data_IF_057208709277
#
_entry.id   IF_057208709277
#
_cell.length_a   1.000
_cell.length_b   1.000
_cell.length_c   1.000
_cell.angle_alpha   90.00
_cell.angle_beta   90.00
_cell.angle_gamma   90.00
#
_symmetry.space_group_name_H-M   'P 1'
#
loop_
_entity.id
_entity.type
_entity.pdbx_description
1 polymer ?
#
# COMPACT_ATOMS: atom_id res chain seq x y z
N UNK A 1 -56.04 71.04 13.68
CA UNK A 1 -57.43 69.60 13.72
C UNK A 1 -57.25 69.46 11.66
N UNK A 2 -56.96 68.29 11.70
CA UNK A 2 -57.85 67.39 10.68
C UNK A 2 -56.64 66.41 10.16
N UNK A 3 -56.79 64.76 10.52
CA UNK A 3 -56.17 64.07 9.81
C UNK A 3 -56.64 63.79 8.74
N UNK A 4 -55.69 62.75 7.80
CA UNK A 4 -56.04 61.87 6.74
C UNK A 4 -55.17 61.23 6.44
N UNK A 5 -55.48 59.68 6.70
CA UNK A 5 -54.46 58.52 6.57
C UNK A 5 -54.48 58.40 5.36
N UNK A 6 -52.97 58.12 4.65
CA UNK A 6 -53.04 56.59 3.83
C UNK A 6 -51.18 56.74 2.99
N UNK A 7 -50.59 56.01 2.64
CA UNK A 7 -50.23 54.53 3.09
C UNK A 7 -49.33 54.27 2.44
N UNK A 8 -48.50 53.45 2.88
CA UNK A 8 -47.86 52.21 2.19
C UNK A 8 -47.24 52.72 0.98
N UNK A 9 -45.48 52.60 0.88
CA UNK A 9 -45.17 50.91 0.42
C UNK A 9 -43.52 51.36 0.08
N UNK A 10 -42.72 50.15 1.01
CA UNK A 10 -41.53 49.90 1.07
C UNK A 10 -41.50 49.48 -0.73
N UNK A 11 -40.50 49.71 -1.34
CA UNK A 11 -39.58 50.10 -2.52
C UNK A 11 -39.25 48.31 -2.31
N UNK A 12 -39.33 47.14 -2.38
CA UNK A 12 -38.87 46.10 -3.08
C UNK A 12 -38.56 45.70 -4.32
N UNK A 13 -37.33 46.03 -4.77
CA UNK A 13 -36.89 45.75 -6.15
C UNK A 13 -36.61 44.10 -5.80
N UNK A 14 -37.12 43.80 -6.84
CA UNK A 14 -37.07 42.27 -7.74
C UNK A 14 -35.75 41.97 -8.44
N UNK A 15 -35.17 41.23 -7.75
CA UNK A 15 -33.87 40.80 -8.40
C UNK A 15 -34.30 39.35 -8.85
N UNK A 16 -34.48 39.53 -10.35
CA UNK A 16 -34.65 38.07 -10.84
C UNK A 16 -33.15 37.45 -11.28
N UNK A 17 -32.93 36.12 -10.33
CA UNK A 17 -32.12 35.22 -10.79
C UNK A 17 -32.39 34.97 -12.22
N UNK A 18 -31.77 34.75 -13.16
CA UNK A 18 -31.36 34.11 -14.17
C UNK A 18 -31.11 32.94 -14.04
N UNK A 19 -32.04 31.72 -14.06
CA UNK A 19 -31.58 29.92 -13.83
C UNK A 19 -30.99 29.45 -15.18
N UNK A 20 -29.11 29.19 -15.33
CA UNK A 20 -28.32 29.20 -16.21
C UNK A 20 -28.53 27.33 -16.02
N UNK A 21 -29.15 27.01 -17.38
CA UNK A 21 -29.64 26.08 -17.81
C UNK A 21 -28.17 25.68 -18.54
N UNK A 22 -27.51 24.74 -18.02
CA UNK A 22 -26.22 24.16 -18.60
C UNK A 22 -27.03 23.23 -19.92
N UNK A 23 -26.14 23.51 -20.98
CA UNK A 23 -26.51 23.08 -22.10
C UNK A 23 -25.10 22.69 -23.37
N UNK A 24 -24.86 20.75 -23.07
CA UNK A 24 -24.07 20.50 -24.44
C UNK A 24 -22.65 20.51 -24.06
N UNK A 25 -21.98 19.83 -23.26
CA UNK A 25 -20.25 19.55 -24.13
C UNK A 25 -20.10 18.30 -25.30
N UNK A 26 -20.44 18.51 -26.63
CA UNK A 26 -20.24 17.33 -27.09
C UNK A 26 -18.63 17.22 -27.49
N UNK A 27 -18.39 16.03 -26.80
CA UNK A 27 -16.87 14.97 -27.06
C UNK A 27 -16.92 13.82 -26.79
N UNK A 28 -17.73 12.85 -27.47
CA UNK A 28 -18.13 11.47 -27.59
C UNK A 28 -17.40 10.33 -27.41
N UNK A 29 -16.91 9.84 -26.64
CA UNK A 29 -17.32 8.46 -26.76
C UNK A 29 -17.61 7.83 -25.20
N UNK A 30 -19.07 8.22 -25.06
CA UNK A 30 -19.72 7.90 -24.41
C UNK A 30 -20.13 5.92 -24.45
N UNK A 31 -19.14 5.47 -24.15
CA UNK A 31 -19.44 3.67 -23.05
C UNK A 31 -20.06 4.24 -22.07
N UNK A 32 -21.82 4.72 -22.02
CA UNK A 32 -21.83 4.80 -20.41
C UNK A 32 -22.67 3.80 -20.18
N UNK A 33 -21.61 2.48 -20.08
CA UNK A 33 -22.41 1.06 -19.59
C UNK A 33 -23.13 1.23 -18.57
N UNK A 34 -24.11 0.98 -18.11
CA UNK A 34 -24.69 1.13 -16.34
C UNK A 34 -23.92 0.44 -15.74
N UNK A 35 -23.27 0.92 -15.28
CA UNK A 35 -22.36 0.04 -13.80
C UNK A 35 -23.16 -0.97 -13.55
N UNK A 36 -22.17 -1.38 -12.63
CA UNK A 36 -23.21 -2.91 -12.25
C UNK A 36 -23.15 -2.75 -10.94
N UNK A 37 -22.16 -1.83 -10.16
CA UNK A 37 -22.45 -0.82 -9.06
C UNK A 37 -23.09 0.70 -8.67
N UNK A 38 -23.42 0.90 -7.63
CA UNK A 38 -23.36 2.57 -6.98
C UNK A 38 -22.44 2.02 -5.90
N UNK A 39 -21.54 3.01 -5.85
CA UNK A 39 -20.47 3.71 -4.88
C UNK A 39 -20.12 4.84 -4.00
N UNK A 40 -20.97 4.47 -2.80
CA UNK A 40 -21.05 5.62 -1.90
C UNK A 40 -19.73 6.03 -0.63
N UNK A 41 -19.51 6.94 -0.67
CA UNK A 41 -18.18 7.57 0.18
C UNK A 41 -17.17 8.48 -0.42
N UNK A 42 -16.59 9.28 0.17
CA UNK A 42 -15.28 10.15 -0.45
C UNK A 42 -14.25 9.05 -0.37
N UNK A 43 -13.13 9.11 -1.46
CA UNK A 43 -11.98 8.52 -1.58
C UNK A 43 -11.26 8.62 0.06
N UNK A 44 -10.38 7.58 0.41
CA UNK A 44 -9.81 7.45 2.08
C UNK A 44 -11.14 7.32 2.74
N UNK A 45 -12.46 7.21 3.09
CA UNK A 45 -13.24 6.61 3.60
C UNK A 45 -13.76 5.53 3.39
N UNK A 46 -14.14 4.14 4.28
CA UNK A 46 -14.86 2.65 3.61
C UNK A 46 -15.83 2.87 2.94
N UNK A 47 -15.62 2.65 1.69
CA UNK A 47 -16.57 2.86 0.50
C UNK A 47 -18.17 2.25 1.11
N UNK A 48 -19.06 2.54 0.43
CA UNK A 48 -20.39 1.39 0.36
C UNK A 48 -20.77 1.21 -0.81
N UNK A 49 -20.42 0.01 -1.23
CA UNK A 49 -20.97 -0.90 -2.53
C UNK A 49 -22.18 -1.04 -2.58
N UNK A 50 -23.36 -0.83 -3.63
CA UNK A 50 -24.53 -1.08 -3.98
C UNK A 50 -24.47 -1.78 -5.71
N UNK A 51 -24.85 -3.07 -5.50
CA UNK A 51 -24.64 -3.92 -6.39
C UNK A 51 -26.07 -3.99 -6.77
N UNK A 52 -26.25 -3.55 -8.39
CA UNK A 52 -27.85 -3.35 -8.69
C UNK A 52 -27.88 -4.77 -9.18
N UNK A 53 -29.31 -5.59 -8.74
CA UNK A 53 -29.48 -7.04 -8.97
C UNK A 53 -29.98 -7.49 -10.09
N UNK A 54 -30.25 -6.96 -11.22
CA UNK A 54 -30.29 -6.90 -12.53
C UNK A 54 -29.36 -6.71 -13.25
N UNK A 55 -28.02 -6.22 -12.91
CA UNK A 55 -26.84 -5.97 -13.76
C UNK A 55 -26.38 -7.32 -13.87
N UNK A 56 -25.44 -7.40 -15.16
CA UNK A 56 -24.87 -8.24 -15.62
C UNK A 56 -23.44 -7.99 -15.47
N UNK A 57 -22.25 -8.81 -14.69
CA UNK A 57 -20.87 -8.41 -14.88
C UNK A 57 -20.33 -8.49 -16.61
N UNK A 58 -19.51 -7.28 -17.03
CA UNK A 58 -18.95 -7.25 -18.28
C UNK A 58 -18.20 -9.02 -18.31
N UNK A 59 -17.90 -9.20 -19.26
CA UNK A 59 -16.87 -10.01 -19.86
C UNK A 59 -15.18 -9.67 -19.82
N UNK A 60 -15.76 -8.42 -20.07
CA UNK A 60 -13.69 -7.20 -19.86
C UNK A 60 -13.88 -6.73 -17.99
N UNK A 61 -12.66 -6.42 -17.97
CA UNK A 61 -12.38 -5.62 -16.98
C UNK A 61 -13.05 -4.35 -17.58
N UNK A 62 -14.25 -3.54 -16.81
CA UNK A 62 -14.08 -2.21 -16.95
C UNK A 62 -14.13 -1.43 -15.50
N UNK A 63 -13.06 -0.16 -15.83
CA UNK A 63 -12.44 0.71 -15.43
C UNK A 63 -13.04 2.15 -14.95
N UNK A 64 -13.90 2.68 -13.90
CA UNK A 64 -14.43 3.44 -13.87
C UNK A 64 -13.87 4.62 -13.18
N UNK A 65 -13.50 5.95 -13.10
CA UNK A 65 -12.76 7.10 -12.09
C UNK A 65 -14.16 7.12 -11.57
N UNK A 66 -14.35 7.40 -10.01
CA UNK A 66 -15.62 7.76 -9.52
C UNK A 66 -15.01 9.32 -8.99
N UNK A 67 -13.78 9.25 -8.30
CA UNK A 67 -13.03 10.90 -7.78
C UNK A 67 -11.32 11.00 -8.60
N UNK A 68 -11.18 11.61 -8.91
CA UNK A 68 -10.12 11.89 -9.41
C UNK A 68 -9.34 12.81 -8.30
N UNK A 69 -8.07 12.41 -7.83
CA UNK A 69 -7.10 12.46 -7.30
C UNK A 69 -6.46 13.87 -7.96
N UNK A 70 -5.95 14.64 -6.69
CA UNK A 70 -4.71 16.09 -7.07
C UNK A 70 -3.51 15.77 -6.88
N UNK A 71 -3.10 14.14 -6.55
CA UNK A 71 -1.45 13.80 -6.57
C UNK A 71 -0.87 13.82 -7.84
N UNK A 72 0.15 13.24 -7.74
CA UNK A 72 0.79 12.69 -9.43
C UNK A 72 0.16 11.64 -9.47
N UNK A 73 0.03 11.32 -10.94
CA UNK A 73 -0.04 10.47 -11.61
C UNK A 73 0.97 9.25 -11.65
N UNK A 74 0.08 7.66 -11.28
CA UNK A 74 1.16 6.42 -10.90
C UNK A 74 1.56 6.10 -12.69
N UNK A 75 2.90 6.36 -12.21
CA UNK A 75 3.75 5.54 -13.61
C UNK A 75 3.41 3.74 -13.06
N UNK A 76 4.08 3.12 -14.69
CA UNK A 76 4.47 1.37 -14.18
C UNK A 76 5.47 1.17 -13.75
N UNK A 77 5.46 0.40 -12.53
CA UNK A 77 6.73 0.19 -11.52
C UNK A 77 7.06 1.23 -10.36
N UNK A 78 6.36 2.19 -10.56
CA UNK A 78 6.04 3.26 -9.25
C UNK A 78 5.42 2.26 -7.81
N UNK A 79 6.30 2.43 -6.90
CA UNK A 79 5.53 1.80 -5.73
C UNK A 79 4.10 2.58 -5.32
N UNK A 80 2.98 1.48 -4.87
CA UNK A 80 1.98 2.28 -4.66
C UNK A 80 1.62 1.81 -2.80
N UNK A 81 1.05 2.29 -2.08
CA UNK A 81 0.30 2.11 -1.16
C UNK A 81 -1.45 2.19 -1.68
N UNK A 82 -2.23 1.58 -1.54
CA UNK A 82 -3.80 1.42 -1.88
C UNK A 82 -4.47 1.00 -0.44
N UNK A 83 -6.12 1.39 -0.80
CA UNK A 83 -6.90 1.06 -0.17
C UNK A 83 -7.81 0.20 -1.11
N UNK A 84 -8.56 -0.84 -0.43
CA UNK A 84 -9.65 -1.48 -1.45
C UNK A 84 -10.91 -2.02 -0.49
N UNK A 85 -11.84 -2.41 -1.28
CA UNK A 85 -13.13 -3.09 -0.88
C UNK A 85 -13.28 -4.37 -2.54
N UNK A 86 -13.20 -5.22 -1.72
CA UNK A 86 -13.51 -6.39 -3.07
C UNK A 86 -14.96 -7.19 -2.71
N UNK A 87 -15.63 -7.24 -3.62
CA UNK A 87 -16.32 -8.20 -3.35
C UNK A 87 -17.30 -8.68 -4.60
N UNK A 88 -18.27 -9.84 -4.37
CA UNK A 88 -19.10 -10.18 -6.18
C UNK A 88 -20.12 -9.37 -6.28
N UNK A 89 -20.95 -9.59 -7.12
CA UNK A 89 -22.27 -8.88 -7.30
C UNK A 89 -23.34 -9.46 -6.42
N UNK A 90 -22.94 -10.84 -5.57
CA UNK A 90 -23.83 -11.43 -4.86
C UNK A 90 -23.22 -10.60 -3.45
N UNK A 91 -22.54 -9.15 -3.17
CA UNK A 91 -22.04 -9.07 -1.99
C UNK A 91 -21.51 -9.81 -0.99
N UNK A 92 -20.97 -10.81 -1.47
CA UNK A 92 -19.55 -11.51 -1.10
C UNK A 92 -18.46 -11.17 -0.70
N UNK A 93 -17.96 -10.33 0.22
CA UNK A 93 -16.75 -9.80 0.82
C UNK A 93 -15.49 -10.96 -0.45
N UNK A 94 -14.64 -10.07 -0.94
CA UNK A 94 -13.22 -10.34 -1.40
C UNK A 94 -12.41 -10.03 -0.52
N UNK A 95 -12.50 -9.09 0.27
CA UNK A 95 -11.32 -8.35 1.44
C UNK A 95 -11.68 -6.78 1.24
N UNK A 96 -10.94 -6.36 2.40
CA UNK A 96 -10.76 -5.07 2.37
C UNK A 96 -9.52 -5.05 3.18
N UNK A 97 -9.30 -3.28 2.97
CA UNK A 97 -8.07 -2.60 3.85
C UNK A 97 -8.47 -2.17 4.91
N UNK A 98 -10.20 -1.72 5.17
CA UNK A 98 -10.74 -1.52 6.61
C UNK A 98 -11.13 -2.58 7.45
N UNK A 99 -10.77 -3.82 7.56
CA UNK A 99 -11.03 -5.04 7.84
C UNK A 99 -10.21 -4.52 9.00
N UNK A 100 -10.43 -4.74 10.50
CA UNK A 100 -9.89 -4.58 11.43
C UNK A 100 -8.86 -5.79 11.82
N UNK A 101 -8.08 -5.81 12.05
CA UNK A 101 -6.83 -6.73 12.38
C UNK A 101 -7.13 -7.02 13.88
N UNK A 102 -7.46 -8.75 14.24
CA UNK A 102 -7.74 -8.98 15.56
C UNK A 102 -6.92 -9.08 16.07
N UNK A 103 -7.07 -8.27 17.53
CA UNK A 103 -5.91 -8.11 18.27
C UNK A 103 -5.34 -6.89 18.30
N UNK A 104 -5.43 -5.92 17.05
CA UNK A 104 -4.98 -4.58 17.04
C UNK A 104 -5.58 -3.22 18.49
N UNK A 105 -4.60 -2.69 18.58
CA UNK A 105 -5.04 -1.85 19.36
C UNK A 105 -5.96 -0.72 18.88
N UNK A 106 -6.37 0.10 20.04
CA UNK A 106 -7.09 1.38 19.15
C UNK A 106 -5.88 2.12 19.04
N UNK A 107 -6.43 2.78 17.37
CA UNK A 107 -5.27 3.74 17.06
C UNK A 107 -4.50 2.88 16.08
N UNK A 108 -4.16 1.86 16.01
CA UNK A 108 -3.36 1.28 15.12
C UNK A 108 -3.32 1.09 13.92
N UNK A 109 -2.91 1.32 13.02
CA UNK A 109 -2.33 1.72 11.30
C UNK A 109 -3.23 0.68 10.87
N UNK A 110 -4.16 0.70 9.76
CA UNK A 110 -4.88 0.17 8.48
C UNK A 110 -3.55 -0.92 8.11
N UNK A 111 -4.10 -2.31 7.56
CA UNK A 111 -3.07 -2.91 6.90
C UNK A 111 -3.39 -2.40 5.68
N UNK A 112 -2.83 -2.04 4.72
CA UNK A 112 -2.81 -1.83 3.35
C UNK A 112 -2.42 -2.38 2.53
N UNK A 113 -2.40 -2.48 1.14
CA UNK A 113 -1.77 -3.06 -0.02
C UNK A 113 -0.36 -2.04 -0.03
N UNK A 114 0.63 -2.40 -0.39
CA UNK A 114 1.76 -2.29 -0.99
C UNK A 114 2.48 -2.82 -1.72
N UNK A 115 3.04 -2.19 -2.73
CA UNK A 115 3.83 -2.88 -3.81
C UNK A 115 3.74 -2.30 -5.51
N UNK A 116 4.07 -2.82 -6.15
CA UNK A 116 4.06 -2.47 -7.47
C UNK A 116 3.29 -1.96 -8.29
N UNK A 117 2.59 -0.51 -9.31
CA UNK A 117 1.73 -0.47 -9.57
C UNK A 117 2.35 -1.35 -11.21
N UNK A 118 1.23 -2.01 -11.71
CA UNK A 118 1.35 -2.85 -12.89
C UNK A 118 2.01 -4.36 -12.55
N UNK A 119 2.37 -4.52 -11.70
CA UNK A 119 2.69 -5.95 -11.28
C UNK A 119 1.55 -6.39 -10.70
N UNK A 120 1.77 -7.67 -10.29
CA UNK A 120 0.87 -8.74 -9.71
C UNK A 120 1.15 -8.20 -8.16
N UNK A 121 0.23 -8.10 -6.92
CA UNK A 121 0.63 -8.49 -5.65
C UNK A 121 -0.17 -9.58 -5.25
N UNK A 122 0.27 -10.09 -3.93
CA UNK A 122 -0.35 -10.63 -2.98
C UNK A 122 -2.16 -10.26 -2.74
N UNK A 123 -2.43 -8.93 -2.49
CA UNK A 123 -3.49 -8.88 -2.12
C UNK A 123 -4.69 -8.37 -3.12
N UNK A 124 -3.92 -7.78 -4.13
CA UNK A 124 -4.75 -7.75 -5.10
C UNK A 124 -4.76 -8.30 -6.48
N UNK A 125 -5.15 -8.26 -7.09
CA UNK A 125 -5.40 -9.07 -8.44
C UNK A 125 -4.24 -8.31 -9.57
N UNK A 126 -3.78 -9.12 -10.29
CA UNK A 126 -3.05 -8.33 -11.46
C UNK A 126 -3.84 -7.24 -12.24
N UNK A 127 -5.39 -7.25 -12.86
CA UNK A 127 -5.93 -6.72 -13.44
C UNK A 127 -6.06 -5.25 -12.48
N UNK A 128 -6.12 -4.98 -11.14
CA UNK A 128 -6.61 -4.24 -10.39
C UNK A 128 -5.29 -3.47 -9.93
N UNK A 129 -4.05 -4.11 -9.88
CA UNK A 129 -2.78 -3.67 -9.98
C UNK A 129 -2.23 -2.57 -11.53
N UNK A 130 -2.89 -3.30 -12.65
CA UNK A 130 -2.77 -2.67 -13.95
C UNK A 130 -3.93 -1.69 -13.80
N UNK A 131 -4.86 -1.36 -13.70
CA UNK A 131 -5.79 -0.23 -13.63
C UNK A 131 -5.02 1.02 -12.61
N UNK A 132 -4.35 1.01 -11.80
CA UNK A 132 -4.24 1.81 -10.89
C UNK A 132 -3.01 2.70 -12.10
N UNK A 133 -1.79 2.32 -12.72
CA UNK A 133 -1.80 2.83 -13.69
C UNK A 133 -1.82 4.07 -14.32
N UNK A 134 -1.61 5.01 -14.82
CA UNK A 134 -2.33 6.56 -15.08
C UNK A 134 -3.57 6.82 -14.11
N UNK A 135 -3.58 6.11 -13.02
CA UNK A 135 -4.30 7.14 -11.77
C UNK A 135 -3.43 8.07 -11.11
N UNK A 136 -4.56 9.07 -10.15
CA UNK A 136 -3.22 10.10 -9.83
C UNK A 136 -3.81 9.74 -8.29
N UNK A 137 -2.78 10.31 -7.62
CA UNK A 137 -2.76 10.09 -6.06
C UNK A 137 -3.86 10.37 -5.67
N UNK A 138 -4.50 10.03 -4.57
CA UNK A 138 -6.28 10.54 -4.53
C UNK A 138 -7.26 10.01 -4.93
N UNK A 139 -6.85 9.12 -5.97
CA UNK A 139 -8.00 9.31 -7.06
C UNK A 139 -8.65 7.87 -6.08
N UNK A 140 -10.45 7.60 -6.25
CA UNK A 140 -11.21 6.28 -6.57
C UNK A 140 -11.88 6.07 -7.58
N UNK A 141 -11.35 4.55 -7.90
CA UNK A 141 -12.01 4.18 -8.85
C UNK A 141 -12.21 2.81 -8.83
N UNK A 142 -13.63 2.16 -9.36
CA UNK A 142 -14.07 1.10 -9.48
C UNK A 142 -13.66 0.01 -10.77
N UNK A 143 -12.97 -1.02 -10.21
CA UNK A 143 -13.28 -2.21 -11.64
C UNK A 143 -14.00 -3.16 -11.56
N UNK A 144 -14.87 -3.13 -12.31
CA UNK A 144 -15.81 -4.43 -12.56
C UNK A 144 -16.03 -5.01 -13.42
N UNK A 145 -16.01 -6.81 -13.47
CA UNK A 145 -15.86 -7.68 -14.65
C UNK A 145 -16.43 -8.86 -13.89
N UNK A 146 -16.41 -10.10 -15.04
CA UNK A 146 -16.78 -11.65 -14.51
C UNK A 146 -15.06 -11.43 -13.92
N UNK A 147 -15.25 -12.68 -12.68
CA UNK A 147 -14.03 -13.24 -12.21
C UNK A 147 -12.55 -13.83 -13.47
N UNK A 148 -13.37 -14.46 -13.74
CA UNK A 148 -12.34 -14.66 -15.46
C UNK A 148 -11.53 -13.79 -15.91
N UNK A 149 -12.31 -12.28 -16.56
CA UNK A 149 -11.86 -11.34 -16.76
C UNK A 149 -10.84 -10.43 -15.74
N UNK A 150 -11.31 -10.52 -14.52
CA UNK A 150 -10.38 -9.72 -13.45
C UNK A 150 -9.16 -10.33 -12.93
N UNK A 151 -9.61 -11.95 -12.63
CA UNK A 151 -8.39 -12.53 -11.44
C UNK A 151 -7.72 -13.52 -12.58
N UNK A 152 -8.41 -14.34 -14.03
CA UNK A 152 -7.84 -14.76 -14.99
C UNK A 152 -7.54 -16.16 -14.10
N UNK A 153 -6.37 -16.85 -15.18
CA UNK A 153 -5.69 -18.28 -14.56
C UNK A 153 -5.56 -18.05 -13.07
N UNK A 154 -5.14 -17.23 -12.20
CA UNK A 154 -4.92 -16.96 -10.71
C UNK A 154 -6.37 -17.57 -9.83
N UNK A 155 -7.53 -17.69 -10.11
CA UNK A 155 -8.69 -18.30 -9.69
C UNK A 155 -8.37 -18.87 -9.10
N UNK A 156 -8.77 -19.00 -7.55
CA UNK A 156 -8.67 -20.11 -6.87
C UNK A 156 -10.11 -21.04 -6.93
N UNK A 157 -10.08 -22.26 -7.25
CA UNK A 157 -11.07 -23.04 -7.27
C UNK A 157 -11.63 -23.07 -5.80
N UNK A 158 -11.30 -23.27 -4.99
CA UNK A 158 -11.49 -23.17 -3.50
C UNK A 158 -12.08 -21.83 -2.67
N UNK A 159 -11.81 -20.72 -3.71
CA UNK A 159 -12.45 -19.57 -2.81
C UNK A 159 -14.38 -19.44 -2.97
N UNK A 160 -14.49 -20.87 -4.18
CA UNK A 160 -16.00 -20.36 -4.33
C UNK A 160 -16.50 -19.41 -5.17
N UNK A 161 -15.70 -18.84 -5.81
CA UNK A 161 -15.70 -17.48 -6.90
C UNK A 161 -15.76 -18.77 -8.27
N UNK A 162 -16.70 -19.02 -9.26
CA UNK A 162 -16.67 -19.31 -10.84
C UNK A 162 -15.90 -18.30 -11.23
N UNK A 163 -15.51 -18.96 -12.63
CA UNK A 163 -15.22 -17.62 -13.91
C UNK A 163 -16.04 -16.66 -14.36
N UNK A 164 -17.58 -17.12 -14.16
CA UNK A 164 -18.25 -16.16 -14.66
C UNK A 164 -18.57 -15.24 -13.59
N UNK A 165 -18.84 -15.58 -12.30
CA UNK A 165 -19.58 -14.37 -11.19
C UNK A 165 -18.97 -13.22 -11.45
N UNK A 166 -19.49 -11.78 -11.22
CA UNK A 166 -18.84 -10.85 -11.25
C UNK A 166 -18.68 -10.30 -10.12
N UNK A 167 -17.74 -9.82 -10.30
CA UNK A 167 -16.83 -8.83 -9.60
C UNK A 167 -16.61 -7.19 -9.33
N UNK A 168 -16.75 -6.78 -8.36
CA UNK A 168 -16.88 -5.34 -8.27
C UNK A 168 -15.60 -4.79 -7.22
N UNK A 169 -14.30 -4.21 -7.50
CA UNK A 169 -13.08 -3.58 -6.53
C UNK A 169 -13.35 -2.20 -6.85
N UNK A 170 -13.34 -1.37 -5.05
CA UNK A 170 -13.33 -0.49 -5.36
C UNK A 170 -12.04 0.19 -4.80
N UNK A 171 -11.00 0.99 -5.46
CA UNK A 171 -9.37 0.79 -4.89
C UNK A 171 -9.38 3.04 -4.78
N UNK A 172 -8.68 3.05 -3.78
CA UNK A 172 -8.09 4.22 -3.60
C UNK A 172 -6.60 4.29 -3.97
N UNK A 173 -6.27 5.13 -4.53
CA UNK A 173 -4.90 5.31 -4.38
C UNK A 173 -4.25 6.55 -3.34
N UNK A 174 -3.70 6.33 -2.34
CA UNK A 174 -3.57 6.39 -0.82
C UNK A 174 -2.06 7.48 -1.23
N UNK A 175 -0.90 6.63 -1.65
CA UNK A 175 0.23 7.34 -2.00
C UNK A 175 0.74 6.62 -3.55
N UNK A 176 1.74 7.20 -4.08
CA UNK A 176 2.80 6.86 -4.84
C UNK A 176 4.03 7.54 -4.58
N UNK A 177 4.99 6.47 -4.74
CA UNK A 177 6.37 6.76 -5.12
C UNK A 177 6.85 5.96 -6.26
N UNK A 178 7.92 6.90 -6.74
CA UNK A 178 9.09 6.31 -7.58
C UNK A 178 10.12 6.38 -6.71
N UNK A 179 10.62 5.01 -6.93
CA UNK A 179 12.20 4.67 -6.49
C UNK A 179 13.13 3.92 -7.36
N UNK A 180 14.61 3.75 -7.45
CA UNK A 180 15.30 3.28 -7.93
C UNK A 180 15.48 1.95 -7.61
N UNK A 181 15.40 0.71 -8.83
CA UNK A 181 15.53 -0.47 -8.33
C UNK A 181 16.93 -0.81 -7.80
N UNK A 182 17.80 0.03 -8.26
CA UNK A 182 19.19 -0.53 -7.66
C UNK A 182 19.46 0.51 -7.05
N UNK A 183 18.42 1.22 -6.25
CA UNK A 183 18.53 2.44 -5.47
C UNK A 183 19.66 2.06 -3.65
N UNK A 184 20.41 2.87 -3.31
CA UNK A 184 20.84 2.27 -2.25
C UNK A 184 21.57 3.82 -0.90
N UNK A 185 21.30 3.25 0.39
CA UNK A 185 21.95 4.61 1.29
C UNK A 185 22.98 5.24 0.76
N UNK A 186 23.01 6.79 0.50
CA UNK A 186 24.01 7.75 0.28
C UNK A 186 24.93 8.48 1.29
N UNK A 187 25.74 7.74 1.72
CA UNK A 187 26.87 8.73 2.93
C UNK A 187 27.94 7.96 3.36
N UNK A 188 28.72 8.62 4.39
CA UNK A 188 29.90 8.21 4.80
C UNK A 188 29.06 6.43 5.73
N UNK A 189 29.43 5.96 5.72
CA UNK A 189 29.24 4.96 6.61
C UNK A 189 29.99 4.72 8.14
N UNK A 190 29.23 4.65 9.00
CA UNK A 190 29.79 4.80 10.70
C UNK A 190 30.29 3.41 11.14
N UNK A 191 31.15 2.88 11.75
CA UNK A 191 31.81 1.96 12.21
C UNK A 191 30.52 1.07 13.15
N UNK A 192 30.32 -0.41 12.91
CA UNK A 192 29.61 -0.72 13.66
C UNK A 192 29.98 -0.82 15.71
N UNK A 193 29.05 -0.64 16.18
CA UNK A 193 29.31 -0.50 17.44
C UNK A 193 29.50 -1.80 18.17
N UNK A 194 30.32 -2.19 19.67
CA UNK A 194 30.50 -3.24 19.61
C UNK A 194 29.92 -4.38 19.88
N UNK A 195 29.92 -5.47 18.91
CA UNK A 195 29.52 -6.86 19.15
C UNK A 195 28.45 -6.96 18.21
N UNK A 196 27.94 -5.70 17.34
CA UNK A 196 27.17 -5.43 16.30
C UNK A 196 27.65 -5.88 15.38
N UNK A 197 27.07 -6.99 13.81
CA UNK A 197 27.63 -6.77 12.91
C UNK A 197 28.09 -6.15 11.93
N UNK A 198 29.21 -6.63 11.63
CA UNK A 198 30.15 -5.66 9.90
C UNK A 198 29.05 -5.49 8.68
N UNK A 199 29.03 -4.58 8.68
CA UNK A 199 28.33 -4.56 7.15
C UNK A 199 29.31 -3.93 6.04
N UNK A 200 29.54 -4.44 4.79
CA UNK A 200 30.45 -4.13 4.02
C UNK A 200 29.39 -3.54 2.85
N UNK A 201 29.36 -2.21 2.42
CA UNK A 201 28.83 -1.67 0.81
C UNK A 201 29.46 -2.42 0.12
N UNK A 202 28.59 -2.73 -1.05
CA UNK A 202 29.36 -3.51 -1.94
C UNK A 202 28.74 -2.44 -3.56
N UNK A 203 27.83 -1.10 -2.80
CA UNK A 203 27.47 -0.25 -4.00
C UNK A 203 26.23 -0.65 -4.60
N UNK A 204 26.01 -1.09 -6.13
CA UNK A 204 24.62 -1.10 -6.48
C UNK A 204 24.10 -3.15 -6.27
N UNK A 205 24.30 -3.67 -5.21
CA UNK A 205 24.87 -4.96 -5.12
C UNK A 205 24.30 -5.46 -2.99
N UNK A 206 23.44 -6.33 -3.67
CA UNK A 206 23.91 -7.17 -1.82
C UNK A 206 25.20 -6.71 -1.00
N UNK A 207 24.70 -5.80 0.21
CA UNK A 207 26.09 -5.98 1.28
C UNK A 207 25.94 -7.61 1.84
N UNK A 208 27.64 -7.54 2.23
CA UNK A 208 27.89 -8.68 2.71
C UNK A 208 27.57 -8.10 4.60
N UNK A 209 27.09 -9.41 4.95
CA UNK A 209 27.52 -8.70 6.00
C UNK A 209 28.18 -9.99 6.77
N UNK A 210 28.79 -9.64 8.20
CA UNK A 210 30.23 -10.33 8.87
C UNK A 210 29.39 -10.45 10.57
N UNK A 211 29.06 -11.32 10.93
CA UNK A 211 28.65 -11.43 12.26
C UNK A 211 29.55 -12.31 13.08
N UNK A 212 29.54 -11.46 14.26
CA UNK A 212 30.97 -11.25 15.03
C UNK A 212 31.17 -13.06 15.33
N UNK A 213 32.50 -13.34 15.47
CA UNK A 213 32.32 -14.83 15.95
C UNK A 213 32.78 -15.27 17.41
N UNK A 214 31.85 -16.17 18.36
CA UNK A 214 32.01 -16.54 18.81
C UNK A 214 31.58 -15.71 20.41
N UNK A 215 30.55 -14.56 19.65
CA UNK A 215 29.36 -13.86 20.69
C UNK A 215 28.44 -14.25 20.41
N UNK A 216 27.21 -14.32 21.71
CA UNK A 216 26.26 -14.83 21.67
C UNK A 216 25.60 -13.50 20.87
N UNK A 217 24.37 -13.78 20.00
CA UNK A 217 23.59 -12.73 19.79
C UNK A 217 22.42 -11.94 20.88
N UNK A 218 22.36 -11.08 20.97
CA UNK A 218 21.38 -9.90 21.67
C UNK A 218 19.93 -10.98 22.03
N UNK A 219 19.57 -10.59 23.18
CA UNK A 219 18.57 -11.66 23.49
C UNK A 219 16.99 -10.37 23.25
N UNK A 220 17.26 -8.59 22.86
CA UNK A 220 16.10 -7.88 21.96
C UNK A 220 16.74 -7.72 20.84
N UNK A 221 15.93 -6.92 19.95
CA UNK A 221 16.20 -6.40 19.06
C UNK A 221 17.15 -5.35 19.06
N UNK A 222 18.06 -5.43 18.01
CA UNK A 222 19.21 -3.86 18.49
C UNK A 222 19.42 -3.71 16.89
N UNK A 223 19.61 -2.35 16.47
CA UNK A 223 19.60 -1.48 15.58
C UNK A 223 20.52 -0.51 15.24
N UNK A 224 21.09 0.09 14.50
CA UNK A 224 21.98 0.86 14.13
C UNK A 224 21.78 1.48 13.08
N UNK A 225 22.13 2.55 12.67
CA UNK A 225 21.89 3.74 11.52
C UNK A 225 23.31 3.42 11.01
N UNK A 226 24.02 3.17 10.28
CA UNK A 226 25.21 2.80 9.84
C UNK A 226 25.14 4.42 8.34
N UNK A 227 24.67 4.10 7.71
CA UNK A 227 24.49 5.83 6.69
C UNK A 227 22.93 6.56 7.52
N UNK A 228 23.35 7.77 7.89
CA UNK A 228 22.31 8.49 7.82
C UNK A 228 21.50 9.20 6.52
N UNK A 229 20.83 9.05 7.14
CA UNK A 229 19.67 9.62 5.81
C UNK A 229 18.99 10.98 6.62
N UNK A 230 19.12 11.88 5.19
CA UNK A 230 18.25 13.55 5.51
C UNK A 230 16.46 13.00 5.31
N UNK A 231 15.64 12.47 5.00
CA UNK A 231 14.88 12.19 4.37
C UNK A 231 13.57 12.27 5.62
N UNK A 232 12.04 12.21 5.18
CA UNK A 232 11.33 12.37 5.83
C UNK A 232 11.39 10.80 7.00
N UNK A 233 10.67 11.18 8.48
CA UNK A 233 10.83 10.12 9.83
C UNK A 233 9.77 9.04 8.68
N UNK A 234 10.20 7.54 8.91
CA UNK A 234 9.26 6.35 8.49
C UNK A 234 8.49 6.62 9.69
N UNK A 235 6.80 6.18 9.54
CA UNK A 235 5.74 6.32 10.23
C UNK A 235 5.01 4.61 10.01
N UNK A 236 4.71 4.60 11.21
CA UNK A 236 3.77 3.22 11.51
C UNK A 236 2.60 3.07 10.63
N UNK A 237 2.64 1.81 9.99
CA UNK A 237 1.64 2.23 8.32
C UNK A 237 2.06 2.50 7.20
N UNK A 238 3.00 3.29 7.16
CA UNK A 238 3.08 3.63 5.69
C UNK A 238 3.95 2.19 4.99
N UNK A 239 3.88 2.09 3.45
CA UNK A 239 4.54 1.21 2.95
C UNK A 239 6.11 1.60 2.37
N UNK A 240 7.01 0.86 3.31
CA UNK A 240 8.99 1.08 3.22
C UNK A 240 9.09 0.53 1.91
N UNK A 241 9.67 1.52 1.31
CA UNK A 241 10.30 1.12 -0.18
C UNK A 241 12.22 0.80 0.04
N UNK A 242 12.15 0.01 0.32
CA UNK A 242 13.67 -1.00 0.98
C UNK A 242 14.64 -1.61 0.01
N UNK A 243 15.68 -1.27 -0.17
CA UNK A 243 16.78 -2.72 -0.23
C UNK A 243 17.20 -3.35 0.67
N UNK A 244 17.45 -4.73 1.07
CA UNK A 244 17.73 -5.56 2.10
C UNK A 244 18.85 -6.60 1.66
N UNK A 245 19.79 -7.21 2.86
CA UNK A 245 19.92 -8.32 2.60
C UNK A 245 19.78 -9.15 4.13
N UNK A 246 19.25 -9.97 4.15
CA UNK A 246 18.92 -11.05 5.28
C UNK A 246 20.06 -12.13 5.38
N UNK A 247 21.08 -12.46 7.26
CA UNK A 247 21.71 -13.38 6.94
C UNK A 247 21.09 -13.89 8.43
N UNK A 248 21.09 -15.34 8.91
CA UNK A 248 21.52 -16.18 10.31
C UNK A 248 22.59 -15.23 10.65
N UNK A 249 22.28 -15.40 12.00
CA UNK A 249 23.36 -14.86 13.30
C UNK A 249 24.49 -15.94 12.76
N UNK A 250 23.84 -17.42 13.51
CA UNK A 250 24.22 -18.90 13.72
C UNK A 250 25.77 -18.90 12.59
N UNK A 251 25.24 -19.23 11.49
CA UNK A 251 25.69 -19.39 10.20
C UNK A 251 26.83 -18.57 9.33
N UNK A 252 26.18 -17.11 9.66
CA UNK A 252 26.98 -15.83 8.14
C UNK A 252 25.71 -16.00 7.42
N UNK A 253 25.17 -17.04 7.22
CA UNK A 253 24.44 -17.38 5.26
C UNK A 253 23.62 -16.58 5.00
N UNK A 254 23.41 -16.16 3.74
CA UNK A 254 22.04 -15.20 3.13
C UNK A 254 20.68 -16.55 3.27
N UNK A 255 20.22 -15.74 4.07
CA UNK A 255 18.87 -16.44 3.25
C UNK A 255 17.98 -15.99 2.74
N UNK A 256 17.91 -14.06 2.60
CA UNK A 256 17.04 -13.58 2.04
C UNK A 256 17.65 -12.33 1.15
N UNK A 257 17.25 -11.40 0.16
CA UNK A 257 17.74 -10.02 -0.19
C UNK A 257 17.17 -9.79 -1.50
N UNK A 258 16.79 -7.98 -1.67
CA UNK A 258 15.70 -8.26 -2.17
C UNK A 258 16.66 -7.85 -3.61
N UNK A 259 17.74 -7.66 -3.94
CA UNK A 259 19.03 -8.02 -5.05
C UNK A 259 18.43 -9.39 -5.82
N UNK A 260 18.33 -10.34 -5.11
CA UNK A 260 17.97 -11.76 -5.99
C UNK A 260 16.46 -11.57 -6.33
N UNK A 261 15.66 -10.91 -5.98
CA UNK A 261 14.46 -10.85 -6.24
C UNK A 261 13.77 -9.44 -7.48
N UNK A 262 15.06 -9.27 -7.79
CA UNK A 262 15.34 -8.18 -8.75
C UNK A 262 15.52 -6.54 -8.53
N UNK A 263 15.98 -5.79 -7.18
CA UNK A 263 15.81 -4.85 -6.16
C UNK A 263 15.08 -4.46 -5.95
N UNK A 264 14.86 -3.01 -5.60
CA UNK A 264 13.96 -2.53 -3.97
C UNK A 264 12.62 -3.55 -4.24
N UNK A 265 11.99 -3.37 -3.24
CA UNK A 265 10.99 -3.81 -2.44
C UNK A 265 9.80 -2.80 -1.66
N UNK A 266 8.41 -2.74 -1.25
CA UNK A 266 8.14 -2.40 -0.31
C UNK A 266 6.90 -3.26 0.50
N UNK A 267 7.51 -2.38 1.85
CA UNK A 267 6.24 -4.03 2.90
C UNK A 267 5.68 -2.93 3.54
N UNK A 268 4.85 -3.02 3.93
CA UNK A 268 3.83 -2.33 5.08
C UNK A 268 4.62 -2.61 6.60
N UNK A 269 5.01 -1.54 7.11
CA UNK A 269 5.84 -1.40 8.15
C UNK A 269 4.97 -1.04 9.69
N UNK A 270 5.50 -1.27 10.63
CA UNK A 270 4.22 -0.76 11.89
C UNK A 270 3.36 -1.74 12.00
N UNK A 271 2.59 -2.62 11.18
CA UNK A 271 1.27 -3.25 11.21
C UNK A 271 1.16 -4.72 11.06
N UNK A 272 2.23 -5.03 11.69
CA UNK A 272 2.96 -6.81 11.99
C UNK A 272 2.68 -7.52 10.48
N UNK A 273 3.01 -6.76 9.67
CA UNK A 273 2.95 -6.97 8.10
C UNK A 273 4.36 -7.90 7.94
N UNK A 274 5.54 -7.66 8.59
CA UNK A 274 7.03 -8.07 8.72
C UNK A 274 7.46 -8.58 9.98
N UNK A 275 8.64 -9.18 10.26
CA UNK A 275 9.26 -9.82 11.54
C UNK A 275 9.22 -8.47 12.31
N UNK A 276 8.53 -8.93 13.51
CA UNK A 276 8.37 -7.48 14.33
C UNK A 276 9.56 -6.81 14.58
N UNK A 277 10.70 -7.60 14.49
CA UNK A 277 12.21 -6.48 14.74
C UNK A 277 12.04 -5.63 13.80
N UNK A 278 11.76 -5.50 12.45
CA UNK A 278 11.52 -4.71 11.33
C UNK A 278 10.75 -3.18 11.93
N UNK A 279 9.66 -4.06 12.42
CA UNK A 279 8.41 -3.00 13.09
C UNK A 279 9.14 -2.26 14.43
N UNK A 280 9.67 -2.80 14.80
CA UNK A 280 10.53 -2.15 16.16
C UNK A 280 11.59 -1.07 15.17
N UNK A 281 12.82 -1.67 14.82
CA UNK A 281 13.85 -1.07 14.51
C UNK A 281 13.87 0.07 13.44
N UNK A 282 12.47 -0.07 12.59
CA UNK A 282 12.38 0.84 11.00
C UNK A 282 11.93 2.18 11.22
N UNK A 283 10.71 1.95 12.28
CA UNK A 283 9.43 3.04 12.73
C UNK A 283 10.26 3.94 13.28
N UNK A 284 10.48 5.29 12.90
CA UNK A 284 10.93 6.46 12.90
C UNK A 284 12.39 6.78 12.45
N UNK A 285 13.06 5.48 12.04
CA UNK A 285 14.12 6.07 11.19
C UNK A 285 13.96 7.03 9.78
N UNK A 286 14.79 7.67 8.91
CA UNK A 286 14.70 8.45 8.14
C UNK A 286 14.87 7.39 6.60
N UNK A 287 13.97 8.36 5.81
CA UNK A 287 14.53 7.74 4.38
C UNK A 287 16.36 8.07 4.17
N UNK A 288 16.42 7.43 3.58
CA UNK A 288 18.14 7.46 2.81
C UNK A 288 18.76 6.87 4.25
N UNK A 289 18.37 6.21 5.44
CA UNK A 289 19.28 5.50 6.46
C UNK A 289 19.29 4.57 5.59
N UNK A 290 20.61 4.03 6.08
CA UNK A 290 20.94 2.28 6.25
C UNK A 290 21.14 1.82 7.87
N UNK A 291 20.91 0.92 7.74
CA UNK A 291 20.20 0.00 9.03
C UNK A 291 20.70 -1.42 9.37
N UNK A 292 21.46 -1.46 10.05
CA UNK A 292 21.61 -2.59 10.67
C UNK A 292 20.76 -3.01 11.73
N UNK A 293 19.95 -4.10 11.58
CA UNK A 293 19.49 -4.48 12.32
C UNK A 293 19.73 -6.30 13.15
N UNK A 294 19.73 -6.22 14.10
CA UNK A 294 19.79 -7.86 15.08
C UNK A 294 18.28 -8.50 15.29
N UNK A 295 17.64 -9.27 15.02
CA UNK A 295 16.36 -9.61 15.32
C UNK A 295 16.74 -11.17 15.93
N UNK A 296 16.02 -11.11 17.28
CA UNK A 296 15.96 -12.56 18.02
C UNK A 296 14.90 -13.12 17.48
N UNK A 297 15.04 -14.89 17.49
CA UNK A 297 13.09 -15.49 17.30
C UNK A 297 12.64 -14.96 17.36
N UNK A 298 11.99 -14.57 18.84
CA UNK A 298 10.95 -13.95 19.67
C UNK A 298 10.28 -13.05 18.56
N UNK A 299 11.42 -11.93 18.03
CA UNK A 299 10.88 -11.13 16.78
C UNK A 299 10.80 -11.13 16.00
N UNK A 300 11.46 -12.48 15.01
CA UNK A 300 12.28 -12.93 14.25
C UNK A 300 10.57 -14.10 13.79
N UNK A 301 10.97 -15.32 13.72
CA UNK A 301 9.90 -16.49 12.97
C UNK A 301 9.59 -17.39 14.20
N UNK A 302 9.78 -16.92 15.50
CA UNK A 302 9.52 -17.80 16.84
C UNK A 302 10.50 -19.10 16.54
N UNK A 303 9.96 -20.09 17.50
CA UNK A 303 10.75 -21.43 17.89
C UNK A 303 9.83 -22.22 17.23
N UNK A 304 8.88 -22.20 16.44
CA UNK A 304 8.11 -23.42 16.12
C UNK A 304 8.49 -23.39 14.20
N UNK A 305 8.62 -24.49 13.99
CA UNK A 305 9.35 -25.19 12.52
C UNK A 305 8.28 -24.86 11.44
N UNK A 306 6.87 -25.13 11.99
CA UNK A 306 5.71 -25.16 11.24
C UNK A 306 5.71 -23.75 10.96
N UNK A 307 5.73 -22.56 11.23
CA UNK A 307 5.91 -21.29 11.26
C UNK A 307 6.79 -20.62 10.49
N UNK A 308 8.27 -20.98 11.00
CA UNK A 308 9.62 -20.60 10.87
C UNK A 308 10.20 -21.31 9.51
N UNK A 309 9.66 -22.38 9.65
CA UNK A 309 10.41 -22.91 8.59
C UNK A 309 12.29 -23.17 9.28
N UNK A 310 13.34 -23.34 8.01
CA UNK A 310 14.56 -23.58 8.17
C UNK A 310 14.92 -21.68 9.20
N UNK A 311 14.15 -20.95 9.12
CA UNK A 311 14.50 -19.72 10.24
C UNK A 311 13.85 -19.73 11.36
N UNK A 312 12.92 -21.15 11.88
CA UNK A 312 12.66 -20.76 13.31
C UNK A 312 13.83 -21.22 14.20
N UNK A 313 14.10 -20.73 15.31
CA UNK A 313 14.80 -20.33 16.81
C UNK A 313 16.38 -19.81 15.71
N UNK A 314 16.21 -18.89 14.96
CA UNK A 314 17.39 -18.43 14.24
C UNK A 314 17.07 -16.50 14.93
N UNK A 315 18.51 -16.65 14.98
CA UNK A 315 18.50 -14.97 15.08
C UNK A 315 19.01 -14.67 14.01
N UNK A 316 18.26 -13.16 13.85
CA UNK A 316 18.37 -13.03 11.70
C UNK A 316 19.09 -11.65 11.59
N UNK A 317 20.27 -11.31 11.15
CA UNK A 317 20.59 -10.13 10.76
C UNK A 317 20.64 -9.18 9.23
N UNK A 318 20.46 -8.28 9.60
CA UNK A 318 19.80 -7.42 8.41
C UNK A 318 20.50 -6.61 8.48
N UNK A 319 20.94 -5.90 6.57
CA UNK A 319 21.34 -4.76 6.47
C UNK A 319 19.96 -4.23 5.55
N UNK A 320 19.63 -3.14 6.02
CA UNK A 320 18.42 -1.73 4.90
C UNK A 320 18.72 -0.88 4.82
N UNK A 321 18.68 -0.84 3.67
CA UNK A 321 19.17 0.71 3.10
C UNK A 321 17.04 1.55 2.58
N UNK A 322 16.68 2.33 3.09
CA UNK A 322 15.38 2.79 3.23
C UNK A 322 15.34 4.02 2.24
N UNK A 323 14.36 3.69 0.67
CA UNK A 323 14.79 4.24 -0.29
C UNK A 323 13.72 5.17 -0.41
N UNK A 324 12.46 5.16 0.30
CA UNK A 324 11.51 5.71 0.98
C UNK A 324 10.33 5.66 1.16
N UNK A 325 9.20 6.00 1.35
CA UNK A 325 7.70 5.48 1.66
C UNK A 325 6.67 5.97 0.86
N UNK A 326 5.45 5.07 1.05
CA UNK A 326 4.15 5.20 0.30
C UNK A 326 3.16 5.20 1.35
#
# INVERSE_FOLDING_TARGET
MKLTKNTRRAAAAAIAVPVLLFTAACGSDDDSASSVASVEGKAGEQPKIKVDKDAKAPDKAVVKTLSKGKGATVAKGDFVRLDFVGQTTKGRSLGSSWTKTPGAKAGAPRMQPVGEAGTASQQLPTKVMQSVVGQKVGSRFEIEGTAKALIGDQLNPQAGVKPGDGLVWVVDVVAAKKAEKKGMAKGEQASPEAGMPEVKDNGQKAATITVPKGQKPPKETKDQVLIKGDGPKVKAGQGLIAQYTGVSWEDGKKFDSSWDHGGATAFQIGTNSVVKGWDKALVGKHVGDRVTIVVPPEDGYGTNPQQGGQLANKTLVFSVDILGTV
#
